data_IF_074976163703
#
_entry.id   IF_074976163703
#
_cell.length_a   1.000
_cell.length_b   1.000
_cell.length_c   1.000
_cell.angle_alpha   90.00
_cell.angle_beta   90.00
_cell.angle_gamma   90.00
#
_symmetry.space_group_name_H-M   'P 1'
#
loop_
_entity.id
_entity.type
_entity.pdbx_description
1 polymer ?
#
# COMPACT_ATOMS: atom_id res chain seq x y z
N UNK A 1 64.15 6.54 -2.07
CA UNK A 1 63.43 7.53 -2.07
C UNK A 1 62.45 7.17 -2.53
N UNK A 2 61.40 6.46 -2.52
CA UNK A 2 59.97 6.25 -2.90
C UNK A 2 59.03 6.60 -1.70
N UNK A 3 58.47 7.46 -2.74
CA UNK A 3 57.05 8.27 -2.08
C UNK A 3 55.82 7.12 -2.45
N UNK A 4 55.73 6.78 -1.23
CA UNK A 4 54.35 6.09 -1.09
C UNK A 4 53.36 7.63 -1.32
N UNK A 5 52.78 7.50 -2.25
CA UNK A 5 51.36 8.60 -3.12
C UNK A 5 50.38 7.71 -2.13
N UNK A 6 49.79 8.08 -1.25
CA UNK A 6 48.36 7.31 -0.95
C UNK A 6 47.17 7.03 -2.34
N UNK A 7 47.07 6.37 -3.04
CA UNK A 7 45.79 6.42 -3.54
C UNK A 7 44.93 7.30 -3.33
N UNK A 8 44.27 8.30 -3.31
CA UNK A 8 42.81 8.83 -2.85
C UNK A 8 42.40 8.29 -3.91
N UNK A 9 42.91 8.04 -5.10
CA UNK A 9 41.72 7.63 -6.35
C UNK A 9 40.62 6.50 -5.85
N UNK A 10 41.33 5.17 -5.40
CA UNK A 10 40.56 4.17 -5.17
C UNK A 10 39.52 4.31 -4.30
N UNK A 11 40.01 5.24 -2.99
CA UNK A 11 39.00 5.59 -1.82
C UNK A 11 38.14 6.14 -2.46
N UNK A 12 38.31 7.37 -3.63
CA UNK A 12 37.09 7.78 -4.26
C UNK A 12 36.35 7.18 -4.73
N UNK A 13 36.73 6.20 -5.97
CA UNK A 13 35.97 5.50 -6.34
C UNK A 13 35.04 4.15 -5.95
N UNK A 14 35.81 3.93 -4.53
CA UNK A 14 34.78 2.85 -3.97
C UNK A 14 33.65 3.58 -2.78
N UNK A 15 33.91 4.75 -2.78
CA UNK A 15 32.59 5.56 -2.48
C UNK A 15 31.73 5.79 -3.16
N UNK A 16 32.18 6.08 -4.86
CA UNK A 16 31.32 6.41 -5.86
C UNK A 16 30.66 5.36 -6.20
N UNK A 17 31.11 4.29 -6.24
CA UNK A 17 30.48 2.85 -6.46
C UNK A 17 29.58 2.49 -5.18
N UNK A 18 30.02 2.46 -4.69
CA UNK A 18 28.80 2.07 -2.87
C UNK A 18 27.48 3.59 -3.12
N UNK A 19 27.63 4.05 -3.50
CA UNK A 19 26.63 5.43 -3.87
C UNK A 19 25.65 5.35 -5.05
N UNK A 20 26.59 4.62 -6.13
CA UNK A 20 25.68 4.68 -7.10
C UNK A 20 25.02 3.40 -7.16
N UNK A 21 24.97 2.27 -5.95
CA UNK A 21 24.50 1.10 -5.91
C UNK A 21 23.29 1.51 -5.15
N UNK A 22 23.72 1.86 -4.21
CA UNK A 22 22.56 2.82 -3.84
C UNK A 22 21.15 3.09 -4.23
N UNK A 23 22.04 4.42 -5.11
CA UNK A 23 21.06 5.30 -6.21
C UNK A 23 19.86 4.28 -7.08
N UNK A 24 20.70 3.23 -7.29
CA UNK A 24 19.97 2.41 -8.58
C UNK A 24 19.12 1.59 -7.57
N UNK A 25 19.23 1.14 -6.39
CA UNK A 25 18.18 0.61 -5.33
C UNK A 25 17.12 1.67 -5.32
N UNK A 26 17.20 3.03 -5.19
CA UNK A 26 16.32 4.08 -4.82
C UNK A 26 15.30 4.23 -6.26
N UNK A 27 15.94 4.31 -7.57
CA UNK A 27 15.41 4.50 -8.61
C UNK A 27 14.53 3.43 -8.86
N UNK A 28 14.59 1.95 -8.72
CA UNK A 28 13.44 0.52 -8.73
C UNK A 28 12.44 0.96 -8.36
N UNK A 29 12.82 1.22 -6.71
CA UNK A 29 11.47 1.82 -5.84
C UNK A 29 10.16 3.24 -6.52
N UNK A 30 11.12 4.40 -7.36
CA UNK A 30 10.42 5.47 -7.50
C UNK A 30 9.53 4.89 -9.47
N UNK A 31 10.10 4.09 -9.54
CA UNK A 31 9.10 3.67 -11.15
C UNK A 31 7.81 3.18 -10.94
N UNK A 32 7.58 2.19 -9.47
CA UNK A 32 6.23 1.68 -9.14
C UNK A 32 5.23 2.74 -9.31
N UNK A 33 5.50 3.73 -8.40
CA UNK A 33 4.50 4.93 -7.97
C UNK A 33 4.75 5.85 -8.88
N UNK A 34 3.05 6.28 -9.64
CA UNK A 34 3.05 7.44 -10.68
C UNK A 34 3.61 8.48 -9.81
N UNK A 35 4.18 9.27 -10.37
CA UNK A 35 3.81 11.33 -10.38
C UNK A 35 3.88 11.35 -9.63
N UNK A 36 5.35 11.68 -8.16
CA UNK A 36 5.27 13.09 -7.46
C UNK A 36 7.01 13.00 -7.39
N UNK A 37 7.93 13.19 -7.75
CA UNK A 37 9.51 13.22 -7.73
C UNK A 37 9.99 14.30 -6.44
N UNK A 38 9.01 13.15 -5.38
CA UNK A 38 9.81 13.90 -3.83
C UNK A 38 10.44 13.19 -3.65
N UNK A 39 11.99 13.01 -3.48
CA UNK A 39 13.07 12.22 -2.88
C UNK A 39 12.90 12.01 -1.52
N UNK A 40 12.59 10.90 -1.01
CA UNK A 40 12.58 10.48 -0.25
C UNK A 40 13.23 10.58 1.05
N UNK A 41 12.89 11.66 1.96
CA UNK A 41 13.93 12.08 2.80
C UNK A 41 14.32 10.92 4.08
N UNK A 42 13.21 9.96 4.07
CA UNK A 42 13.30 8.59 4.72
C UNK A 42 14.14 7.80 4.28
N UNK A 43 14.59 7.53 2.83
CA UNK A 43 15.93 6.42 2.74
C UNK A 43 17.09 7.02 3.25
N UNK A 44 17.31 8.15 3.20
CA UNK A 44 18.74 9.20 3.47
C UNK A 44 19.18 8.96 4.69
N UNK A 45 17.72 9.24 5.32
CA UNK A 45 17.92 9.43 6.85
C UNK A 45 17.97 8.37 7.88
N UNK A 46 17.47 7.40 6.94
CA UNK A 46 17.29 5.76 7.54
C UNK A 46 18.45 5.44 7.92
N UNK A 47 19.23 5.54 6.96
CA UNK A 47 20.58 5.00 7.08
C UNK A 47 21.49 5.83 8.13
N UNK A 48 21.37 6.85 8.80
CA UNK A 48 21.91 8.09 9.25
C UNK A 48 21.25 7.58 10.93
N UNK A 49 20.41 6.91 10.97
CA UNK A 49 19.52 6.67 12.35
C UNK A 49 20.65 5.19 12.76
N UNK A 50 20.81 4.78 12.20
CA UNK A 50 22.18 3.45 12.50
C UNK A 50 23.22 3.87 12.85
N UNK A 51 23.54 4.86 12.55
CA UNK A 51 24.96 5.52 12.78
C UNK A 51 25.30 5.47 14.61
N UNK A 52 25.59 5.00 14.92
CA UNK A 52 26.22 5.28 16.27
C UNK A 52 27.87 6.17 16.35
N UNK A 53 27.61 7.54 16.91
CA UNK A 53 28.51 8.20 16.72
C UNK A 53 29.65 7.77 17.75
N UNK A 54 30.95 7.47 16.94
CA UNK A 54 31.87 6.73 18.19
C UNK A 54 33.10 7.10 17.48
N UNK A 55 33.45 8.43 16.74
CA UNK A 55 34.59 8.99 15.95
C UNK A 55 34.67 10.17 16.20
N UNK A 56 35.78 11.54 16.35
CA UNK A 56 35.73 12.20 16.20
C UNK A 56 35.60 13.25 14.58
N UNK A 57 35.80 12.23 13.69
CA UNK A 57 36.03 12.83 12.05
C UNK A 57 34.13 12.92 12.12
N UNK A 58 33.51 11.90 12.66
CA UNK A 58 32.19 12.43 12.66
C UNK A 58 31.25 13.22 13.31
N UNK A 59 31.92 13.69 14.16
CA UNK A 59 31.81 14.90 15.40
C UNK A 59 32.03 16.45 14.27
N UNK A 60 32.98 15.95 13.23
CA UNK A 60 32.96 17.29 12.76
C UNK A 60 32.35 17.61 11.38
N UNK A 61 31.90 16.20 10.93
CA UNK A 61 30.94 16.18 9.81
C UNK A 61 29.55 16.56 10.04
N UNK A 62 29.53 16.18 11.67
CA UNK A 62 27.85 17.10 12.34
C UNK A 62 27.84 18.20 12.10
N UNK A 63 29.01 18.92 12.44
CA UNK A 63 29.32 20.81 12.69
C UNK A 63 28.56 21.06 11.39
N UNK A 64 29.87 20.65 10.40
CA UNK A 64 29.32 20.95 8.93
C UNK A 64 27.94 20.94 8.36
N UNK A 65 27.43 19.67 8.75
CA UNK A 65 26.06 19.49 8.36
C UNK A 65 24.77 19.97 9.05
N UNK A 66 25.28 20.81 10.12
CA UNK A 66 24.56 21.51 11.07
C UNK A 66 24.50 23.20 10.69
N UNK A 67 26.09 23.64 10.12
CA UNK A 67 25.94 24.29 9.28
C UNK A 67 25.11 25.05 8.09
N UNK A 68 25.37 23.64 7.38
CA UNK A 68 24.88 23.64 5.74
C UNK A 68 23.59 23.67 6.24
N UNK A 69 23.00 23.15 7.03
CA UNK A 69 21.31 22.80 7.22
C UNK A 69 20.32 24.49 7.44
N UNK A 70 21.59 25.14 8.44
CA UNK A 70 21.29 26.24 8.74
C UNK A 70 21.25 27.04 7.99
N UNK A 71 22.00 26.91 7.11
CA UNK A 71 22.19 27.84 5.40
C UNK A 71 20.97 27.65 4.83
N UNK A 72 20.04 26.68 5.01
CA UNK A 72 19.57 26.00 4.08
C UNK A 72 18.20 26.58 4.84
N UNK A 73 17.59 26.42 5.80
CA UNK A 73 16.78 26.94 6.71
C UNK A 73 16.52 28.46 6.50
N UNK A 74 17.82 29.26 6.48
CA UNK A 74 17.66 30.34 6.28
C UNK A 74 17.61 31.27 4.59
N UNK A 75 18.21 30.54 3.89
CA UNK A 75 17.71 30.50 2.67
C UNK A 75 16.16 30.26 2.14
N UNK A 76 15.39 29.39 2.69
CA UNK A 76 14.32 28.89 2.22
C UNK A 76 13.47 28.47 3.82
N UNK A 77 12.86 29.08 4.38
CA UNK A 77 12.39 28.74 5.39
C UNK A 77 10.91 27.92 5.51
N UNK A 78 9.98 27.76 4.16
CA UNK A 78 8.97 27.41 3.70
C UNK A 78 9.63 25.51 3.59
N UNK A 79 10.74 25.35 2.85
CA UNK A 79 11.25 23.93 2.83
C UNK A 79 11.10 23.29 4.02
N UNK A 80 9.94 22.04 4.52
CA UNK A 80 9.63 21.68 5.58
C UNK A 80 11.14 20.64 5.37
N UNK A 81 11.50 19.85 4.59
CA UNK A 81 12.48 18.67 4.53
C UNK A 81 14.01 18.92 5.42
N UNK A 82 14.20 20.49 5.02
CA UNK A 82 15.30 21.15 5.50
C UNK A 82 15.32 21.20 7.35
N UNK A 83 14.14 21.46 7.50
CA UNK A 83 13.82 21.18 9.36
C UNK A 83 13.71 20.35 9.55
N UNK A 84 13.14 19.04 8.58
CA UNK A 84 13.10 17.53 9.48
C UNK A 84 14.67 17.29 9.25
N UNK A 85 15.46 16.90 8.55
CA UNK A 85 17.18 17.14 8.38
C UNK A 85 17.61 17.65 9.53
N UNK A 86 17.41 19.36 10.11
CA UNK A 86 17.85 19.56 10.82
C UNK A 86 17.31 18.85 12.28
N UNK A 87 16.73 18.61 12.31
CA UNK A 87 16.04 18.14 13.89
C UNK A 87 16.02 16.46 13.44
N UNK A 88 16.45 16.14 12.76
CA UNK A 88 17.01 14.51 12.64
C UNK A 88 18.57 14.19 13.41
N UNK A 89 19.13 15.25 12.86
CA UNK A 89 20.78 15.72 13.14
C UNK A 89 21.01 15.96 14.27
N UNK A 90 19.71 17.09 15.27
CA UNK A 90 20.17 17.07 16.77
C UNK A 90 19.70 16.15 17.26
N UNK A 91 18.85 15.29 16.57
CA UNK A 91 18.14 13.94 17.69
C UNK A 91 19.38 12.78 17.65
N UNK A 92 20.09 13.03 16.47
CA UNK A 92 21.55 11.77 16.35
C UNK A 92 22.51 12.79 17.45
N UNK A 93 23.03 13.63 17.25
CA UNK A 93 23.86 14.43 17.96
C UNK A 93 23.55 14.48 19.37
N UNK A 94 21.96 13.60 19.93
CA UNK A 94 21.76 13.41 21.67
C UNK A 94 21.13 14.39 22.01
N UNK A 95 20.74 15.88 21.15
CA UNK A 95 20.39 17.23 21.63
C UNK A 95 18.85 17.11 21.63
N UNK A 96 17.90 16.55 22.17
CA UNK A 96 16.46 16.07 21.94
C UNK A 96 15.81 17.07 22.27
N UNK A 97 16.44 18.22 23.11
CA UNK A 97 15.27 19.53 23.01
C UNK A 97 15.52 20.32 21.92
N UNK A 98 16.85 20.31 21.65
CA UNK A 98 17.00 21.25 20.04
C UNK A 98 16.14 20.82 19.19
N UNK A 99 16.54 19.46 19.02
CA UNK A 99 15.49 18.91 18.30
C UNK A 99 13.79 19.13 18.24
N UNK A 100 13.06 19.19 19.29
CA UNK A 100 11.85 19.08 19.44
C UNK A 100 11.76 20.75 18.75
N UNK A 101 12.44 22.15 19.60
CA UNK A 101 12.24 22.98 19.46
C UNK A 101 12.61 23.19 17.47
N UNK A 102 13.39 22.43 16.92
CA UNK A 102 13.15 23.25 15.18
C UNK A 102 12.00 22.18 15.03
N UNK A 103 11.55 21.03 15.28
CA UNK A 103 10.33 20.81 14.65
C UNK A 103 9.19 21.25 14.73
N UNK A 104 8.89 22.07 16.54
CA UNK A 104 8.03 23.24 16.75
C UNK A 104 7.88 24.28 15.51
N UNK A 105 8.89 24.64 14.90
CA UNK A 105 9.98 25.87 14.04
C UNK A 105 9.38 25.55 12.58
N UNK A 106 9.96 23.86 12.58
CA UNK A 106 8.99 23.25 11.67
C UNK A 106 7.59 23.35 11.11
N UNK A 107 6.72 23.24 11.90
CA UNK A 107 5.40 23.06 12.15
C UNK A 107 4.95 24.78 12.06
N UNK A 108 5.69 25.62 12.72
CA UNK A 108 5.19 27.43 12.55
C UNK A 108 5.73 27.42 11.24
N UNK A 109 6.59 27.27 10.52
CA UNK A 109 6.75 27.63 9.42
C UNK A 109 6.68 26.74 8.10
N UNK A 110 6.06 25.32 7.92
CA UNK A 110 5.57 25.21 7.21
C UNK A 110 4.31 24.45 7.98
N UNK A 111 3.37 24.89 7.91
CA UNK A 111 2.22 24.51 8.21
C UNK A 111 1.40 23.79 7.40
N UNK A 112 1.63 23.39 6.12
CA UNK A 112 1.04 22.98 5.16
C UNK A 112 1.92 21.41 4.50
N UNK A 113 2.91 20.93 5.28
CA UNK A 113 3.72 19.67 5.28
C UNK A 113 3.11 18.88 6.23
N UNK A 114 2.86 17.85 6.01
CA UNK A 114 2.20 16.93 6.68
C UNK A 114 3.77 16.25 7.43
N UNK A 115 4.48 15.91 6.70
CA UNK A 115 5.79 15.29 7.20
C UNK A 115 6.38 16.29 8.49
N UNK A 116 6.74 17.90 7.96
CA UNK A 116 6.89 18.35 9.72
C UNK A 116 5.86 18.15 10.60
N UNK A 117 4.52 18.25 10.92
CA UNK A 117 3.64 17.58 11.58
C UNK A 117 3.94 16.17 12.38
N UNK A 118 4.09 15.14 11.31
CA UNK A 118 4.29 13.92 11.88
C UNK A 118 5.34 13.63 12.51
N UNK A 119 6.81 14.21 12.32
CA UNK A 119 7.88 13.94 12.94
C UNK A 119 8.16 14.88 14.20
N UNK A 120 7.23 16.18 14.10
CA UNK A 120 7.23 17.15 15.23
C UNK A 120 6.45 15.77 16.35
N UNK A 121 5.52 15.26 15.92
CA UNK A 121 4.62 14.37 16.78
C UNK A 121 5.58 13.01 17.10
N UNK A 122 6.69 12.48 16.38
CA UNK A 122 7.41 11.44 16.12
C UNK A 122 8.26 11.72 17.68
N UNK A 123 9.07 13.19 17.77
CA UNK A 123 10.08 13.28 18.56
C UNK A 123 9.38 13.95 20.05
N UNK A 124 8.04 13.86 20.55
CA UNK A 124 8.11 14.47 21.59
C UNK A 124 7.00 13.05 21.79
N UNK A 125 6.98 12.22 20.89
CA UNK A 125 6.52 10.84 21.32
C UNK A 125 4.99 10.91 21.30
N UNK A 126 4.51 9.90 19.86
CA UNK A 126 3.36 9.92 19.77
C UNK A 126 2.19 9.73 20.37
N UNK A 127 2.04 8.73 21.25
CA UNK A 127 1.68 8.35 22.00
C UNK A 127 1.56 9.36 23.86
N UNK A 128 2.61 10.48 23.85
CA UNK A 128 2.36 11.23 24.88
C UNK A 128 1.41 12.24 24.66
N UNK A 129 1.16 12.94 25.83
CA UNK A 129 0.09 13.71 25.71
C UNK A 129 0.66 14.78 25.21
N UNK A 130 1.66 15.36 24.66
CA UNK A 130 2.05 16.48 24.27
C UNK A 130 2.20 16.13 22.26
N UNK A 131 3.01 14.74 22.05
CA UNK A 131 2.48 14.04 20.97
C UNK A 131 0.82 14.28 20.31
N UNK A 132 0.11 13.97 21.05
CA UNK A 132 -1.28 13.76 20.61
C UNK A 132 -1.97 15.29 20.54
N UNK A 133 -1.26 16.51 21.29
CA UNK A 133 -1.14 17.64 21.09
C UNK A 133 -1.22 18.52 20.24
N UNK A 134 0.14 18.17 19.67
CA UNK A 134 0.65 17.95 18.15
C UNK A 134 -0.30 17.67 16.62
N UNK A 135 -0.40 16.24 17.02
CA UNK A 135 -1.26 15.85 15.93
C UNK A 135 -3.06 16.29 16.14
N UNK A 136 -3.37 16.90 16.98
CA UNK A 136 -4.35 17.66 17.26
C UNK A 136 -4.50 18.87 16.44
N UNK A 137 -3.29 19.88 16.58
CA UNK A 137 -3.01 20.69 15.64
C UNK A 137 -2.80 20.62 14.33
N UNK A 138 -2.04 19.22 14.36
CA UNK A 138 -1.59 19.09 12.78
C UNK A 138 -3.40 18.87 11.69
N UNK A 139 -4.22 17.89 12.63
CA UNK A 139 -5.58 17.82 12.15
C UNK A 139 -6.50 19.29 11.92
N UNK A 140 -6.00 19.98 12.64
CA UNK A 140 -6.72 21.38 12.22
C UNK A 140 -6.05 22.15 11.50
N UNK A 141 -5.07 21.84 11.02
CA UNK A 141 -3.77 22.97 10.35
C UNK A 141 -4.56 21.94 8.97
N UNK A 142 -4.54 21.06 8.95
CA UNK A 142 -4.40 20.17 7.12
C UNK A 142 -5.93 18.92 7.94
N UNK A 143 -7.12 19.53 7.64
CA UNK A 143 -8.40 18.59 7.64
C UNK A 143 -8.20 17.07 6.63
N UNK A 144 -7.56 17.87 5.53
CA UNK A 144 -7.35 16.93 4.54
C UNK A 144 -6.78 15.52 4.33
N UNK A 145 -5.83 15.72 5.48
CA UNK A 145 -4.95 14.93 5.09
C UNK A 145 -4.85 13.36 5.83
N UNK A 146 -5.02 12.19 5.43
CA UNK A 146 -5.31 10.36 5.36
C UNK A 146 -4.10 10.59 6.47
N UNK A 147 -2.76 11.21 5.95
CA UNK A 147 -1.57 10.55 7.09
C UNK A 147 -1.93 11.31 8.34
N UNK A 148 -2.08 12.39 8.57
CA UNK A 148 -2.23 12.79 9.51
C UNK A 148 -3.22 12.07 10.65
N UNK A 149 -4.34 11.83 10.34
CA UNK A 149 -5.70 11.15 10.62
C UNK A 149 -5.34 9.62 10.79
N UNK A 150 -4.46 8.65 10.34
CA UNK A 150 -4.17 7.64 10.48
C UNK A 150 -2.78 7.96 11.82
N UNK A 151 -2.45 8.98 11.39
CA UNK A 151 -0.84 8.86 12.84
C UNK A 151 -1.82 9.43 14.09
N UNK A 152 -2.90 10.31 14.01
CA UNK A 152 -3.37 10.34 15.15
C UNK A 152 -4.47 9.48 15.77
N UNK A 153 -5.10 8.04 15.05
CA UNK A 153 -5.56 6.81 15.59
C UNK A 153 -4.79 6.36 15.87
N UNK A 154 -3.08 6.02 15.37
CA UNK A 154 -2.44 5.36 16.28
C UNK A 154 -1.81 5.96 17.27
N UNK A 155 -2.21 7.04 17.31
CA UNK A 155 -1.74 7.77 18.89
C UNK A 155 -2.56 7.07 20.04
N UNK A 156 -3.36 6.54 19.38
CA UNK A 156 -5.16 6.28 20.54
C UNK A 156 -4.13 4.52 21.00
N UNK A 157 -4.58 4.64 22.51
CA UNK A 157 -4.67 2.60 22.80
C UNK A 157 -5.86 2.51 23.09
N UNK A 158 -6.99 3.58 22.42
CA UNK A 158 -8.38 3.05 23.07
C UNK A 158 -8.62 2.49 21.56
N UNK A 159 -9.66 1.62 21.86
CA UNK A 159 -9.95 0.68 20.32
C UNK A 159 -11.39 1.87 20.22
N UNK A 160 -12.25 2.32 21.38
CA UNK A 160 -12.97 3.48 20.90
C UNK A 160 -12.84 4.54 20.70
N UNK A 161 -11.45 5.37 21.05
CA UNK A 161 -11.10 6.52 21.06
C UNK A 161 -10.37 6.11 19.06
N UNK A 162 -9.75 5.29 19.01
CA UNK A 162 -9.08 5.11 17.71
C UNK A 162 -10.80 5.20 16.69
N UNK A 163 -11.81 4.63 17.09
CA UNK A 163 -13.11 4.73 16.23
C UNK A 163 -13.80 5.86 16.26
N UNK A 164 -13.40 6.54 17.09
CA UNK A 164 -13.85 8.41 17.25
C UNK A 164 -13.23 9.14 16.09
N UNK A 165 -12.02 9.22 16.58
CA UNK A 165 -10.88 9.60 15.95
C UNK A 165 -11.07 9.54 13.88
N UNK A 166 -11.60 8.27 13.84
CA UNK A 166 -11.56 7.50 12.69
C UNK A 166 -12.88 8.07 11.84
N UNK A 167 -14.24 8.07 12.52
CA UNK A 167 -15.36 9.06 12.16
C UNK A 167 -15.21 10.85 12.18
N UNK A 168 -14.65 10.70 12.91
CA UNK A 168 -14.48 12.35 12.70
C UNK A 168 -13.34 12.47 11.45
N UNK A 169 -12.58 11.65 11.32
CA UNK A 169 -11.75 11.65 9.86
C UNK A 169 -12.30 11.13 8.64
N UNK A 170 -13.33 10.81 8.66
CA UNK A 170 -14.50 10.40 7.50
C UNK A 170 -15.43 11.54 7.14
N UNK A 171 -15.56 12.63 8.17
CA UNK A 171 -16.31 13.46 8.27
C UNK A 171 -15.86 14.61 7.18
N UNK A 172 -14.53 14.70 7.48
CA UNK A 172 -13.51 15.35 6.41
C UNK A 172 -13.12 14.70 4.99
N UNK A 173 -13.33 13.48 5.04
CA UNK A 173 -12.25 12.70 3.75
C UNK A 173 -13.09 11.72 3.64
N UNK A 174 -14.85 11.88 3.11
CA UNK A 174 -15.53 10.54 3.12
C UNK A 174 -14.63 9.85 1.61
N UNK A 175 -14.11 10.35 0.89
CA UNK A 175 -13.66 9.45 -0.51
C UNK A 175 -12.23 8.85 -0.17
N UNK A 176 -12.01 8.52 1.37
CA UNK A 176 -10.48 7.79 1.76
C UNK A 176 -10.73 6.46 2.27
N UNK A 177 -10.66 5.17 1.00
CA UNK A 177 -10.52 4.29 1.38
C UNK A 177 -9.73 3.29 2.45
N UNK A 178 -8.72 4.22 2.67
CA UNK A 178 -7.68 4.15 4.08
C UNK A 178 -8.25 4.13 5.08
N UNK A 179 -9.06 5.24 5.01
CA UNK A 179 -9.94 5.80 6.67
C UNK A 179 -10.64 4.13 6.85
N UNK A 180 -11.54 4.06 5.61
CA UNK A 180 -13.16 3.16 5.80
C UNK A 180 -12.35 1.71 6.18
N UNK A 181 -11.12 1.16 5.42
CA UNK A 181 -10.82 0.15 6.07
C UNK A 181 -9.92 0.00 7.73
N UNK A 182 -9.49 1.24 7.96
CA UNK A 182 -8.95 1.20 9.30
C UNK A 182 -10.30 1.07 10.30
N UNK A 183 -11.49 1.63 9.73
CA UNK A 183 -12.79 1.70 10.65
C UNK A 183 -13.53 0.34 10.94
N UNK A 184 -13.68 -0.39 9.87
CA UNK A 184 -14.09 -1.45 9.61
C UNK A 184 -13.56 -2.49 10.09
N UNK A 185 -11.88 -2.30 10.40
CA UNK A 185 -11.00 -3.42 11.31
C UNK A 185 -11.48 -3.40 12.75
N UNK A 186 -11.49 -2.40 13.22
CA UNK A 186 -12.21 -1.72 14.52
C UNK A 186 -13.31 -2.09 14.62
N UNK A 187 -14.31 -2.21 14.15
CA UNK A 187 -15.64 -2.55 14.16
C UNK A 187 -15.86 -3.91 14.13
N UNK A 188 -17.66 -4.08 14.91
CA UNK A 188 -17.51 -5.52 15.51
C UNK A 188 -18.70 -5.85 13.68
N UNK A 189 -18.71 -6.88 13.41
CA UNK A 189 -19.26 -7.60 12.06
C UNK A 189 -20.38 -6.83 11.93
N UNK A 190 -21.43 -6.47 12.49
CA UNK A 190 -22.86 -5.52 12.65
C UNK A 190 -22.78 -4.43 12.14
N UNK A 191 -21.60 -3.36 12.65
CA UNK A 191 -21.53 -2.04 12.54
C UNK A 191 -20.32 -1.68 11.09
N UNK A 192 -19.90 -3.00 10.96
CA UNK A 192 -18.60 -3.44 9.70
C UNK A 192 -19.45 -2.92 8.65
N UNK A 193 -20.96 -3.75 8.34
CA UNK A 193 -21.46 -3.96 7.25
C UNK A 193 -22.20 -2.68 6.96
N UNK A 194 -22.45 -1.86 8.09
CA UNK A 194 -23.59 -0.88 7.49
C UNK A 194 -22.40 0.10 7.12
N UNK A 195 -21.13 0.26 8.24
CA UNK A 195 -20.20 1.17 7.66
C UNK A 195 -19.64 0.93 6.02
N UNK A 196 -19.42 -0.27 5.42
CA UNK A 196 -19.20 -0.79 4.15
C UNK A 196 -20.25 -0.55 3.32
N UNK A 197 -21.38 -0.72 3.63
CA UNK A 197 -22.69 0.03 2.74
C UNK A 197 -22.66 1.43 2.54
N UNK A 198 -22.10 2.53 3.25
CA UNK A 198 -21.44 3.72 3.34
C UNK A 198 -20.40 3.89 2.67
N UNK A 199 -19.73 3.28 3.24
CA UNK A 199 -17.92 3.39 2.14
C UNK A 199 -18.56 3.41 0.47
N UNK A 200 -19.38 2.09 0.56
CA UNK A 200 -19.91 2.05 -1.33
C UNK A 200 -20.09 2.93 -1.88
N UNK A 201 -20.82 3.57 -1.19
CA UNK A 201 -21.88 5.02 -1.33
C UNK A 201 -20.83 5.97 -1.87
N UNK A 202 -19.63 6.04 -0.73
CA UNK A 202 -18.83 7.73 -0.87
C UNK A 202 -17.53 6.85 -1.74
N UNK A 203 -17.43 5.65 -1.67
CA UNK A 203 -16.19 5.12 -2.85
C UNK A 203 -16.76 4.16 -3.94
N UNK A 204 -17.71 4.65 -4.69
CA UNK A 204 -18.10 3.36 -5.51
C UNK A 204 -16.96 2.89 -6.39
N UNK A 205 -15.66 3.33 -6.83
CA UNK A 205 -15.06 3.17 -7.55
C UNK A 205 -13.74 2.09 -7.17
N UNK A 206 -13.70 1.82 -6.04
CA UNK A 206 -13.28 0.51 -5.63
C UNK A 206 -13.28 -0.63 -4.96
N UNK A 207 -13.33 -1.59 -5.79
CA UNK A 207 -14.27 -2.76 -5.78
C UNK A 207 -14.07 -3.69 -4.66
N UNK A 208 -12.82 -3.45 -3.93
CA UNK A 208 -12.34 -4.47 -2.39
C UNK A 208 -13.46 -3.64 -1.61
N UNK A 209 -13.78 -2.78 -1.37
CA UNK A 209 -14.86 -2.09 -0.53
C UNK A 209 -16.86 -2.87 -0.47
N UNK A 210 -16.50 -3.31 -2.06
CA UNK A 210 -17.94 -4.03 -2.60
C UNK A 210 -17.69 -5.83 -2.26
N UNK A 211 -16.73 -6.23 -2.21
CA UNK A 211 -16.14 -7.41 -2.30
C UNK A 211 -16.47 -7.49 -0.35
N UNK A 212 -15.65 -6.62 0.40
CA UNK A 212 -15.82 -7.22 1.85
C UNK A 212 -16.95 -7.04 2.14
N UNK A 213 -18.16 -6.12 1.87
CA UNK A 213 -19.58 -5.69 2.35
C UNK A 213 -20.42 -7.03 1.67
N UNK A 214 -20.01 -7.62 0.13
CA UNK A 214 -20.61 -8.82 -0.03
C UNK A 214 -19.81 -10.54 0.79
N UNK A 215 -18.75 -10.20 1.57
CA UNK A 215 -18.39 -11.34 2.10
C UNK A 215 -19.23 -11.56 3.47
N UNK A 216 -19.41 -10.21 4.10
CA UNK A 216 -20.16 -10.13 5.36
C UNK A 216 -21.83 -10.01 5.68
N UNK A 217 -22.62 -10.16 4.12
CA UNK A 217 -24.12 -9.97 3.74
C UNK A 217 -24.87 -11.52 4.14
N UNK A 218 -25.61 -11.55 4.00
CA UNK A 218 -26.57 -12.73 3.77
C UNK A 218 -26.32 -13.14 2.02
N UNK A 219 -26.61 -14.10 1.56
CA UNK A 219 -26.38 -14.85 0.49
C UNK A 219 -27.48 -13.82 -0.58
N UNK A 220 -28.64 -13.69 -0.41
CA UNK A 220 -29.29 -12.90 -1.17
C UNK A 220 -29.53 -11.01 -0.76
N UNK A 221 -28.79 -10.98 -0.04
CA UNK A 221 -27.80 -9.59 -0.34
C UNK A 221 -27.03 -9.63 -0.87
N UNK A 222 -25.67 -9.93 -1.18
CA UNK A 222 -24.52 -10.25 -1.41
C UNK A 222 -24.91 -10.33 -3.12
N UNK A 223 -25.63 -11.08 -3.71
CA UNK A 223 -26.07 -11.13 -5.08
C UNK A 223 -26.62 -9.67 -5.34
N UNK A 224 -27.59 -9.25 -4.26
CA UNK A 224 -27.66 -7.59 -4.79
C UNK A 224 -26.53 -6.70 -4.91
N UNK A 225 -25.44 -7.12 -3.59
CA UNK A 225 -24.37 -6.17 -3.25
C UNK A 225 -23.63 -6.03 -4.50
N UNK A 226 -23.10 -7.52 -5.62
CA UNK A 226 -22.22 -7.88 -6.53
C UNK A 226 -22.85 -7.35 -7.64
N UNK A 227 -24.10 -7.49 -7.94
CA UNK A 227 -25.08 -6.92 -8.76
C UNK A 227 -24.95 -5.83 -9.19
N UNK A 228 -24.79 -4.46 -7.86
CA UNK A 228 -25.01 -3.18 -8.08
C UNK A 228 -23.54 -3.05 -8.16
N UNK A 229 -22.17 -3.86 -7.50
CA UNK A 229 -20.68 -3.27 -7.94
C UNK A 229 -20.50 -3.77 -9.37
N UNK A 230 -21.49 -5.07 -9.99
CA UNK A 230 -21.00 -4.91 -11.55
C UNK A 230 -21.70 -3.57 -12.18
N UNK A 231 -22.59 -3.11 -11.92
CA UNK A 231 -23.30 -2.07 -13.09
C UNK A 231 -22.41 -0.34 -12.50
N UNK A 232 -21.59 -0.74 -11.67
CA UNK A 232 -20.81 0.67 -11.37
C UNK A 232 -19.20 0.25 -11.44
N UNK A 233 -18.51 -1.27 -11.58
CA UNK A 233 -17.79 -1.59 -11.81
C UNK A 233 -17.39 -2.52 -13.05
N UNK A 234 -17.83 -2.30 -14.35
CA UNK A 234 -18.39 -3.10 -15.18
C UNK A 234 -17.02 -4.21 -15.94
N UNK A 235 -16.05 -4.01 -15.35
CA UNK A 235 -14.64 -3.87 -16.41
C UNK A 235 -14.09 -5.20 -15.17
N UNK A 236 -14.01 -4.85 -13.78
CA UNK A 236 -13.65 -5.68 -12.50
C UNK A 236 -13.84 -6.90 -12.99
N UNK A 237 -13.28 -8.20 -13.00
CA UNK A 237 -13.17 -9.29 -12.98
C UNK A 237 -13.33 -9.97 -11.92
N UNK A 238 -12.77 -9.24 -10.44
CA UNK A 238 -12.81 -9.78 -9.23
C UNK A 238 -14.01 -10.36 -9.09
N UNK A 239 -15.26 -9.18 -9.19
CA UNK A 239 -16.94 -9.44 -9.06
C UNK A 239 -17.46 -10.79 -9.64
N UNK A 240 -16.83 -11.44 -10.71
CA UNK A 240 -17.68 -11.90 -11.50
C UNK A 240 -16.95 -13.50 -10.98
N UNK A 241 -16.08 -13.27 -10.36
CA UNK A 241 -15.01 -14.22 -9.67
C UNK A 241 -15.41 -14.58 -8.35
N UNK A 242 -15.93 -13.63 -7.83
CA UNK A 242 -16.47 -13.49 -6.41
C UNK A 242 -17.98 -14.27 -6.18
N UNK A 243 -19.09 -13.59 -7.12
CA UNK A 243 -20.28 -13.74 -7.46
C UNK A 243 -20.14 -15.44 -7.81
N UNK A 244 -19.18 -16.13 -8.75
CA UNK A 244 -19.32 -17.40 -8.87
C UNK A 244 -18.97 -18.04 -7.70
N UNK A 245 -18.00 -17.91 -6.67
CA UNK A 245 -17.70 -18.37 -5.25
C UNK A 245 -18.59 -18.33 -4.55
N UNK A 246 -19.86 -17.24 -4.29
CA UNK A 246 -20.64 -16.98 -3.70
C UNK A 246 -22.08 -18.00 -4.17
N UNK A 247 -22.33 -18.60 -5.51
CA UNK A 247 -22.77 -19.35 -5.88
C UNK A 247 -22.60 -20.84 -5.41
N UNK A 248 -21.32 -21.03 -5.67
CA UNK A 248 -20.45 -22.65 -5.27
C UNK A 248 -20.63 -22.47 -3.85
N UNK A 249 -20.53 -21.63 -2.76
CA UNK A 249 -20.58 -21.56 -1.32
C UNK A 249 -22.38 -22.12 -1.21
N UNK A 250 -23.14 -21.61 -2.00
CA UNK A 250 -24.78 -22.02 -1.92
C UNK A 250 -25.01 -23.13 -2.05
N UNK A 251 -24.02 -23.99 -2.88
CA UNK A 251 -24.27 -25.34 -3.54
C UNK A 251 -24.52 -25.15 -4.87
N UNK A 252 -25.10 -24.40 -5.62
CA UNK A 252 -24.78 -23.91 -7.02
C UNK A 252 -24.47 -23.97 -7.67
N UNK A 253 -23.14 -24.89 -7.90
CA UNK A 253 -21.74 -25.30 -8.87
C UNK A 253 -21.76 -25.28 -10.13
N UNK A 254 -23.28 -25.76 -10.46
CA UNK A 254 -23.31 -25.83 -11.99
C UNK A 254 -24.08 -24.16 -12.91
N UNK A 255 -24.11 -23.77 -11.89
CA UNK A 255 -24.15 -21.91 -12.24
C UNK A 255 -22.61 -20.81 -12.45
N UNK A 256 -21.64 -22.10 -11.95
CA UNK A 256 -20.08 -21.13 -11.84
C UNK A 256 -19.75 -20.88 -13.32
N UNK A 257 -20.31 -22.22 -13.87
CA UNK A 257 -19.60 -22.03 -15.47
C UNK A 257 -20.07 -20.96 -16.30
N UNK A 258 -21.64 -20.72 -16.37
CA UNK A 258 -22.63 -19.91 -16.59
C UNK A 258 -22.35 -18.56 -16.23
N UNK A 259 -21.83 -18.22 -15.07
CA UNK A 259 -21.09 -17.12 -14.53
C UNK A 259 -19.81 -16.86 -15.09
N UNK A 260 -19.15 -17.33 -15.38
CA UNK A 260 -17.87 -17.01 -15.92
C UNK A 260 -17.46 -16.70 -17.20
N UNK A 261 -18.19 -17.88 -17.91
CA UNK A 261 -18.68 -17.35 -19.62
C UNK A 261 -19.10 -15.94 -19.56
N UNK A 262 -20.87 -15.68 -18.87
CA UNK A 262 -20.63 -14.43 -19.17
C UNK A 262 -20.22 -12.98 -18.24
N UNK A 263 -19.50 -13.66 -17.79
CA UNK A 263 -18.13 -13.04 -17.46
C UNK A 263 -17.39 -12.16 -18.79
N UNK A 264 -16.66 -13.55 -19.22
CA UNK A 264 -15.78 -13.61 -20.40
C UNK A 264 -16.46 -12.26 -21.71
N UNK A 265 -17.91 -13.03 -21.67
CA UNK A 265 -18.23 -12.24 -22.86
C UNK A 265 -18.88 -10.80 -22.89
N UNK A 266 -19.04 -10.50 -21.41
CA UNK A 266 -19.58 -9.15 -20.72
C UNK A 266 -18.13 -8.47 -20.73
N UNK A 267 -17.23 -8.64 -20.21
CA UNK A 267 -15.82 -7.86 -20.45
C UNK A 267 -15.18 -7.92 -21.86
N UNK A 268 -15.15 -8.86 -23.19
CA UNK A 268 -14.90 -8.48 -24.12
C UNK A 268 -16.04 -7.47 -25.15
N UNK A 269 -17.31 -7.49 -24.56
CA UNK A 269 -17.89 -6.50 -24.92
C UNK A 269 -17.77 -5.09 -24.83
N UNK A 270 -17.18 -4.89 -23.58
CA UNK A 270 -16.23 -3.67 -23.00
C UNK A 270 -14.43 -3.36 -23.87
N UNK A 271 -14.14 -4.15 -24.77
CA UNK A 271 -13.10 -4.01 -25.12
C UNK A 271 -12.06 -4.46 -24.10
N UNK A 272 -12.34 -5.22 -22.84
CA UNK A 272 -11.48 -5.61 -21.88
C UNK A 272 -10.71 -6.67 -22.17
N UNK A 273 -8.92 -6.47 -22.37
CA UNK A 273 -8.47 -7.68 -22.59
C UNK A 273 -8.44 -8.66 -21.67
N UNK A 274 -8.70 -10.07 -22.83
CA UNK A 274 -8.53 -11.15 -21.35
C UNK A 274 -6.95 -11.56 -21.64
N UNK A 275 -6.26 -11.27 -20.21
CA UNK A 275 -5.09 -12.07 -19.94
C UNK A 275 -5.22 -13.42 -19.60
N UNK A 276 -4.68 -14.24 -19.93
CA UNK A 276 -5.17 -15.40 -19.19
C UNK A 276 -4.22 -15.75 -18.24
N UNK A 277 -2.90 -15.55 -18.00
CA UNK A 277 -2.45 -15.67 -17.05
C UNK A 277 -2.72 -14.68 -15.84
N UNK A 278 -3.74 -14.20 -15.75
CA UNK A 278 -3.83 -13.13 -14.46
C UNK A 278 -5.33 -14.18 -14.29
N UNK A 279 -6.40 -14.73 -15.21
CA UNK A 279 -7.10 -15.38 -15.09
C UNK A 279 -6.87 -16.61 -13.89
N UNK A 280 -5.66 -17.66 -14.49
CA UNK A 280 -5.43 -18.66 -14.25
C UNK A 280 -4.44 -18.68 -12.52
N UNK A 281 -4.29 -16.99 -12.25
CA UNK A 281 -3.56 -16.93 -11.04
C UNK A 281 -4.68 -17.01 -10.04
N UNK A 282 -6.38 -16.46 -10.27
CA UNK A 282 -7.35 -16.11 -9.81
C UNK A 282 -7.79 -17.50 -9.30
N UNK A 283 -7.97 -18.63 -10.36
CA UNK A 283 -7.98 -19.81 -10.29
C UNK A 283 -7.28 -20.47 -9.40
N UNK A 284 -5.81 -20.34 -8.87
CA UNK A 284 -4.95 -20.88 -8.15
C UNK A 284 -5.59 -20.15 -6.71
N UNK A 285 -5.73 -19.06 -6.43
CA UNK A 285 -6.22 -18.68 -5.27
C UNK A 285 -7.51 -19.50 -4.84
N UNK A 286 -8.46 -19.18 -5.79
CA UNK A 286 -9.71 -19.93 -5.37
C UNK A 286 -9.55 -21.48 -5.17
N UNK A 287 -8.37 -22.69 -5.85
CA UNK A 287 -8.16 -23.88 -5.28
C UNK A 287 -7.62 -23.81 -3.96
N UNK A 288 -6.68 -22.57 -3.84
CA UNK A 288 -6.07 -22.41 -2.39
C UNK A 288 -6.79 -21.84 -0.68
N UNK A 289 -7.77 -21.44 -0.98
CA UNK A 289 -8.52 -20.72 -0.76
C UNK A 289 -9.27 -21.48 0.19
N UNK A 290 -9.62 -20.91 1.62
CA UNK A 290 -10.38 -21.91 2.62
C UNK A 290 -11.81 -21.02 3.21
N UNK A 291 -12.84 -21.92 2.52
CA UNK A 291 -13.04 -23.45 1.80
C UNK A 291 -12.37 -22.76 0.45
N UNK A 292 -12.22 -24.23 -0.50
CA UNK A 292 -11.86 -24.39 -1.42
C UNK A 292 -13.42 -23.81 -2.43
N UNK A 293 -12.73 -23.15 -3.40
CA UNK A 293 -14.07 -23.03 -4.59
C UNK A 293 -13.35 -23.84 -5.89
N UNK A 294 -13.66 -24.99 -5.45
CA UNK A 294 -13.19 -25.91 -7.02
C UNK A 294 -14.00 -25.55 -8.35
N UNK A 295 -15.25 -25.51 -8.34
CA UNK A 295 -16.14 -25.30 -9.00
C UNK A 295 -16.03 -23.99 -10.30
N UNK A 296 -15.70 -23.15 -9.47
CA UNK A 296 -15.49 -21.82 -9.73
C UNK A 296 -13.74 -21.91 -10.54
N UNK A 297 -13.02 -22.79 -9.50
CA UNK A 297 -11.41 -23.15 -10.84
C UNK A 297 -11.62 -23.44 -11.78
N UNK A 298 -12.49 -24.27 -11.62
CA UNK A 298 -12.62 -25.54 -13.23
C UNK A 298 -13.17 -24.26 -13.76
N UNK A 299 -14.16 -23.84 -13.55
CA UNK A 299 -14.74 -22.96 -14.49
C UNK A 299 -14.35 -22.06 -15.31
N UNK A 300 -12.63 -20.91 -14.38
CA UNK A 300 -12.10 -20.51 -14.75
C UNK A 300 -11.39 -20.86 -16.26
N UNK A 301 -11.12 -21.86 -15.76
CA UNK A 301 -9.59 -22.76 -16.51
C UNK A 301 -10.26 -22.99 -18.03
N UNK A 302 -11.63 -23.51 -17.78
CA UNK A 302 -12.10 -24.32 -18.93
C UNK A 302 -12.71 -22.72 -20.06
N UNK A 303 -13.32 -22.09 -19.31
CA UNK A 303 -13.28 -20.66 -20.03
C UNK A 303 -11.89 -19.85 -21.06
N UNK A 304 -10.83 -19.96 -19.98
CA UNK A 304 -9.60 -18.75 -20.40
C UNK A 304 -8.38 -19.91 -21.23
N UNK A 305 -8.60 -21.52 -20.69
CA UNK A 305 -7.45 -22.09 -21.05
C UNK A 305 -6.48 -21.83 -22.58
N UNK A 306 -7.64 -21.72 -23.51
CA UNK A 306 -7.69 -21.61 -24.93
C UNK A 306 -6.81 -20.45 -25.44
N UNK A 307 -7.15 -18.89 -24.80
CA UNK A 307 -6.75 -17.79 -24.54
C UNK A 307 -5.45 -17.35 -25.14
N UNK A 308 -5.20 -17.01 -26.43
CA UNK A 308 -4.35 -16.49 -26.95
C UNK A 308 -3.13 -17.75 -26.92
N UNK A 309 -3.51 -18.85 -26.95
CA UNK A 309 -2.73 -19.93 -27.19
C UNK A 309 -2.57 -20.26 -28.72
N UNK A 310 -1.21 -20.28 -29.35
CA UNK A 310 -1.69 -20.86 -30.85
C UNK A 310 -1.70 -22.75 -30.97
N UNK A 311 -2.75 -22.83 -32.01
CA UNK A 311 -3.24 -23.98 -32.34
C UNK A 311 -1.79 -25.38 -32.03
N UNK A 312 -0.48 -24.73 -33.13
CA UNK A 312 0.32 -25.19 -33.12
C UNK A 312 1.49 -25.80 -31.58
N UNK A 313 0.80 -25.02 -31.14
CA UNK A 313 2.39 -25.14 -29.04
C UNK A 313 0.78 -25.78 -28.58
N UNK A 314 -0.13 -25.67 -28.87
CA UNK A 314 -1.26 -25.95 -27.43
C UNK A 314 -1.33 -26.90 -26.74
N UNK A 315 -0.76 -27.82 -27.20
CA UNK A 315 -0.44 -29.34 -26.26
C UNK A 315 0.69 -28.95 -25.18
N UNK A 316 2.23 -28.50 -26.07
CA UNK A 316 2.94 -27.95 -25.02
C UNK A 316 3.05 -27.13 -24.05
N UNK A 317 1.57 -26.22 -24.58
CA UNK A 317 1.64 -24.89 -23.40
C UNK A 317 1.09 -25.51 -22.66
N UNK A 318 -0.33 -26.67 -22.75
CA UNK A 318 -0.73 -27.01 -21.95
C UNK A 318 -0.22 -28.17 -20.62
N UNK A 319 0.75 -28.54 -20.98
CA UNK A 319 1.48 -29.78 -20.03
C UNK A 319 2.25 -28.89 -19.58
N UNK A 320 3.14 -27.83 -20.28
CA UNK A 320 4.16 -26.70 -19.43
C UNK A 320 3.32 -25.86 -17.91
N UNK A 321 2.56 -25.52 -18.58
CA UNK A 321 1.06 -24.71 -17.48
C UNK A 321 0.30 -25.98 -16.19
N UNK A 322 0.26 -27.17 -16.95
CA UNK A 322 0.25 -28.37 -15.89
C UNK A 322 1.42 -28.62 -15.19
N UNK A 323 2.17 -28.86 -15.67
CA UNK A 323 3.50 -29.35 -14.95
C UNK A 323 3.95 -27.82 -13.99
N UNK A 324 3.95 -26.60 -14.17
CA UNK A 324 3.80 -25.40 -13.21
C UNK A 324 2.97 -25.50 -12.23
N UNK A 325 1.55 -25.28 -12.05
CA UNK A 325 0.49 -25.81 -11.47
C UNK A 325 0.73 -26.87 -10.23
N UNK A 326 1.43 -27.93 -10.61
CA UNK A 326 1.68 -29.19 -9.88
C UNK A 326 2.62 -28.66 -8.95
N UNK A 327 3.52 -28.18 -9.44
CA UNK A 327 4.44 -27.44 -8.78
C UNK A 327 4.18 -26.76 -7.68
N UNK A 328 3.02 -25.83 -8.12
CA UNK A 328 2.69 -24.66 -7.22
C UNK A 328 1.79 -25.77 -6.17
N UNK A 329 1.18 -26.93 -5.89
CA UNK A 329 0.46 -27.51 -5.37
C UNK A 329 -0.95 -27.07 -5.60
N UNK A 330 -1.54 -26.54 -6.87
CA UNK A 330 -2.83 -26.24 -7.41
C UNK A 330 -2.99 -27.52 -8.91
N UNK A 331 -3.51 -28.82 -7.66
CA UNK A 331 -4.08 -30.08 -8.85
C UNK A 331 -5.16 -30.25 -9.30
N UNK A 332 -6.08 -29.44 -9.07
CA UNK A 332 -7.16 -29.21 -9.48
C UNK A 332 -6.89 -28.41 -11.22
N UNK A 333 -6.12 -27.55 -11.14
CA UNK A 333 -6.02 -26.55 -12.82
C UNK A 333 -5.09 -27.47 -13.39
N UNK A 334 -4.48 -28.08 -12.57
CA UNK A 334 -3.38 -28.77 -13.39
C UNK A 334 -4.27 -30.50 -14.40
N UNK A 335 -5.28 -30.70 -13.44
CA UNK A 335 -5.84 -31.74 -14.02
C UNK A 335 -6.76 -31.02 -14.93
N UNK A 336 -6.91 -30.17 -14.51
CA UNK A 336 -8.65 -29.50 -15.48
C UNK A 336 -7.81 -29.19 -17.38
N UNK A 337 -6.31 -28.50 -16.91
CA UNK A 337 -6.07 -28.48 -17.96
C UNK A 337 -5.79 -29.63 -18.82
N UNK A 338 -5.36 -30.85 -18.47
CA UNK A 338 -4.91 -32.01 -19.07
C UNK A 338 -6.28 -33.05 -19.83
N UNK A 339 -7.09 -32.61 -19.51
CA UNK A 339 -8.41 -32.63 -19.65
C UNK A 339 -8.82 -32.08 -20.81
N UNK A 340 -8.40 -31.05 -21.43
CA UNK A 340 -8.53 -30.65 -23.00
C UNK A 340 -7.18 -31.06 -23.55
#
# INVERSE_FOLDING_TARGET
>A
ADGMGTDLTAVGEARGLGLGLKLDGLQSVADSAGGSSTVDPRGYLTSLSSLKINSAAEISDIKKARELLKSVIKTNPKHAPGWIAAARLEEIAGKLKAAKDLARKACESCPKSEDAWIEAARLYGTESDQGKAILASAVEALPNSVAIWMRATQAEKDEDRKRRVLRKALENIPNSVRLWKALVDLSDESDARALLQRATECCPQHVELWLALARLESYDNARKVLNKARETLPTERSIWITASRLEEANGNGKMCQKIIDRAIKSLRGKNVKIDRDLWLKEAETCEKSDPQSLETCRAIVEAVVDENVDKLDQKLTYAADATEFEKNQAYEIARTIRKK
#
